data_IF_481955948250
#
_entry.id   IF_481955948250
#
_cell.length_a   1.000
_cell.length_b   1.000
_cell.length_c   1.000
_cell.angle_alpha   90.00
_cell.angle_beta   90.00
_cell.angle_gamma   90.00
#
_symmetry.space_group_name_H-M   'P 1'
#
loop_
_entity.id
_entity.type
_entity.pdbx_description
1 polymer ?
#
# COMPACT_ATOMS: atom_id res chain seq x y z
N UNK A 1 -16.55 -6.46 -10.52
CA UNK A 1 -16.91 -7.68 -10.11
C UNK A 1 -16.06 -9.03 -9.09
N UNK A 2 -16.65 -9.77 -7.87
CA UNK A 2 -15.59 -10.76 -7.51
C UNK A 2 -15.96 -12.07 -8.30
N UNK A 3 -15.19 -12.44 -8.96
CA UNK A 3 -15.14 -14.29 -9.19
C UNK A 3 -14.45 -15.10 -8.83
N UNK A 4 -15.05 -16.10 -8.87
CA UNK A 4 -14.06 -17.57 -8.25
C UNK A 4 -13.26 -17.89 -9.80
N UNK A 5 -11.55 -18.59 -9.51
CA UNK A 5 -10.90 -18.99 -10.31
C UNK A 5 -10.37 -20.23 -9.88
N UNK A 6 -10.31 -20.85 -10.88
CA UNK A 6 -9.30 -22.18 -10.57
C UNK A 6 -7.50 -22.73 -10.94
N UNK A 7 -7.40 -21.36 -11.49
CA UNK A 7 -5.99 -21.41 -12.33
C UNK A 7 -4.56 -20.35 -11.85
N UNK A 8 -5.23 -19.24 -10.78
CA UNK A 8 -4.47 -18.68 -10.29
C UNK A 8 -3.46 -18.89 -9.19
N UNK A 9 -2.02 -18.67 -9.30
CA UNK A 9 -1.12 -19.49 -8.15
C UNK A 9 -1.08 -18.31 -7.29
N UNK A 10 -1.51 -17.04 -7.16
CA UNK A 10 -1.92 -16.23 -5.88
C UNK A 10 -3.18 -16.82 -5.13
N UNK A 11 -3.52 -16.22 -3.81
CA UNK A 11 -4.90 -16.52 -3.41
C UNK A 11 -5.51 -15.49 -4.15
N UNK A 12 -5.30 -14.41 -4.26
CA UNK A 12 -6.07 -13.40 -5.44
C UNK A 12 -5.22 -12.36 -6.30
N UNK A 13 -6.49 -12.09 -7.10
CA UNK A 13 -5.44 -11.18 -8.26
C UNK A 13 -6.55 -10.45 -8.61
N UNK A 14 -6.33 -9.29 -8.76
CA UNK A 14 -6.71 -7.79 -9.63
C UNK A 14 -6.83 -7.75 -10.70
N UNK A 15 -7.80 -7.79 -11.43
CA UNK A 15 -7.76 -7.08 -12.90
C UNK A 15 -8.61 -5.19 -13.18
N UNK A 16 -8.52 -5.59 -14.53
CA UNK A 16 -9.08 -4.11 -14.53
C UNK A 16 -11.15 -3.69 -13.63
N UNK A 17 -11.82 -4.46 -13.97
CA UNK A 17 -13.08 -4.98 -13.47
C UNK A 17 -13.45 -5.57 -12.50
N UNK A 18 -12.79 -6.88 -12.18
CA UNK A 18 -12.53 -7.92 -10.84
C UNK A 18 -11.75 -8.00 -10.28
N UNK A 19 -11.88 -8.89 -9.35
CA UNK A 19 -11.23 -9.26 -8.14
C UNK A 19 -11.57 -10.90 -8.58
N UNK A 20 -10.23 -11.99 -8.88
CA UNK A 20 -10.38 -13.09 -8.53
C UNK A 20 -9.95 -13.78 -7.39
N UNK A 21 -10.59 -14.53 -6.92
CA UNK A 21 -10.53 -15.79 -5.46
C UNK A 21 -10.21 -16.99 -6.25
N UNK A 22 -8.92 -17.49 -5.15
CA UNK A 22 -8.78 -18.69 -5.76
C UNK A 22 -9.87 -19.77 -4.74
N UNK A 23 -10.65 -20.40 -5.81
CA UNK A 23 -11.24 -21.20 -5.23
C UNK A 23 -10.98 -22.56 -4.51
N UNK A 24 -9.51 -22.66 -4.36
CA UNK A 24 -8.87 -23.81 -3.45
C UNK A 24 -8.30 -23.24 -2.19
N UNK A 25 -8.57 -21.80 -2.31
CA UNK A 25 -8.28 -21.24 -0.90
C UNK A 25 -9.77 -21.07 0.20
N UNK A 26 -9.12 -21.14 1.21
CA UNK A 26 -10.27 -20.65 1.93
C UNK A 26 -10.02 -19.38 2.81
N UNK A 27 -10.27 -18.25 2.68
CA UNK A 27 -10.30 -16.91 3.04
C UNK A 27 -11.06 -16.71 4.34
N UNK A 28 -9.99 -16.21 5.59
CA UNK A 28 -11.03 -15.69 6.69
C UNK A 28 -11.43 -14.26 6.22
N UNK A 29 -12.54 -13.95 6.99
CA UNK A 29 -13.21 -12.43 7.24
C UNK A 29 -11.94 -11.40 6.87
N UNK A 30 -10.84 -11.42 7.50
CA UNK A 30 -9.85 -10.47 8.01
C UNK A 30 -9.42 -10.56 6.36
N UNK A 31 -9.10 -11.70 5.64
CA UNK A 31 -8.14 -11.15 4.44
C UNK A 31 -9.31 -11.11 3.66
N UNK A 32 -10.27 -11.28 3.31
CA UNK A 32 -11.64 -10.87 2.31
C UNK A 32 -11.50 -9.04 2.71
N UNK A 33 -11.10 -8.64 4.34
CA UNK A 33 -11.44 -7.31 3.75
C UNK A 33 -10.21 -6.31 3.76
N UNK A 34 -9.12 -6.90 3.98
CA UNK A 34 -7.67 -6.51 3.10
C UNK A 34 -8.10 -6.55 1.98
N UNK A 35 -8.60 -7.77 1.14
CA UNK A 35 -8.75 -7.63 -0.47
C UNK A 35 -9.81 -6.48 -0.71
N UNK A 36 -10.80 -5.97 0.07
CA UNK A 36 -12.08 -5.09 -0.80
C UNK A 36 -10.96 -3.61 0.10
N UNK A 37 -10.32 -3.38 1.00
CA UNK A 37 -9.75 -1.56 0.95
C UNK A 37 -8.40 -2.01 0.17
N UNK A 38 -7.67 -3.04 0.25
CA UNK A 38 -6.15 -2.70 -0.87
C UNK A 38 -6.86 -2.94 -2.34
N UNK A 39 -7.48 -4.59 -3.03
CA UNK A 39 -7.33 -4.56 -4.08
C UNK A 39 -8.50 -3.99 -4.97
N UNK A 40 -9.44 -3.75 -4.11
CA UNK A 40 -11.29 -2.87 -4.27
C UNK A 40 -11.30 -1.71 -4.47
N UNK A 41 -10.51 -1.00 -3.46
CA UNK A 41 -11.00 0.29 -3.67
C UNK A 41 -9.98 0.86 -4.43
N UNK A 42 -8.45 0.84 -3.65
CA UNK A 42 -7.78 1.59 -4.40
C UNK A 42 -7.21 0.71 -5.73
N UNK A 43 -6.60 -0.61 -6.16
CA UNK A 43 -6.62 -0.57 -7.78
C UNK A 43 -7.59 -0.74 -8.57
N UNK A 44 -8.48 -1.78 -8.33
CA UNK A 44 -9.90 -1.62 -9.15
C UNK A 44 -10.61 -0.05 -9.37
N UNK A 45 -10.37 0.41 -7.91
CA UNK A 45 -11.56 1.74 -8.02
C UNK A 45 -10.70 2.76 -8.35
N UNK A 46 -9.43 3.11 -8.15
CA UNK A 46 -8.88 3.72 -9.53
C UNK A 46 -8.57 3.69 -10.88
N UNK A 47 -8.58 2.50 -11.54
CA UNK A 47 -8.87 1.66 -12.56
C UNK A 47 -10.19 2.28 -13.43
N UNK A 48 -11.29 1.90 -12.27
CA UNK A 48 -12.79 2.35 -12.77
C UNK A 48 -12.43 4.20 -13.12
N UNK A 49 -12.30 4.74 -11.89
CA UNK A 49 -11.89 6.21 -11.78
C UNK A 49 -11.51 6.99 -13.02
N UNK A 50 -10.00 5.75 -13.79
CA UNK A 50 -9.53 6.43 -14.80
C UNK A 50 -9.73 6.12 -16.31
N UNK A 51 -11.00 5.23 -16.34
CA UNK A 51 -11.86 4.66 -17.42
C UNK A 51 -12.77 5.52 -17.17
N UNK A 52 -12.96 6.29 -16.53
CA UNK A 52 -14.48 7.37 -16.20
C UNK A 52 -14.00 8.84 -16.65
N UNK A 53 -12.95 8.86 -16.77
CA UNK A 53 -12.49 9.91 -16.77
C UNK A 53 -12.89 10.92 -18.20
N UNK A 54 -13.36 11.84 -18.96
CA UNK A 54 -13.55 12.03 -20.46
C UNK A 54 -13.10 12.31 -21.95
N UNK A 55 -11.27 12.92 -21.08
CA UNK A 55 -10.61 12.60 -22.06
C UNK A 55 -9.18 11.88 -21.83
N UNK A 56 -9.35 11.82 -20.36
CA UNK A 56 -7.93 10.79 -20.08
C UNK A 56 -7.86 9.63 -19.56
N UNK A 57 -8.67 8.93 -20.65
CA UNK A 57 -8.78 7.32 -19.62
C UNK A 57 -7.23 6.36 -20.13
N UNK A 58 -6.49 6.91 -20.43
CA UNK A 58 -5.44 6.46 -20.05
C UNK A 58 -4.52 6.24 -18.64
N UNK A 59 -5.57 7.20 -18.00
CA UNK A 59 -5.53 7.02 -16.39
C UNK A 59 -5.76 6.16 -15.79
N UNK A 60 -6.52 4.79 -16.49
CA UNK A 60 -6.73 3.19 -15.97
C UNK A 60 -5.54 2.44 -15.94
N UNK A 61 -4.76 2.74 -17.01
CA UNK A 61 -3.71 1.68 -16.93
C UNK A 61 -2.21 2.80 -15.54
N UNK A 62 -2.17 4.27 -15.94
CA UNK A 62 -0.74 4.30 -15.45
C UNK A 62 0.28 4.41 -16.15
N UNK A 63 1.49 5.14 -15.50
CA UNK A 63 2.76 4.74 -15.84
C UNK A 63 3.40 3.45 -14.68
N UNK A 64 4.41 3.45 -15.06
CA UNK A 64 5.72 2.37 -14.12
C UNK A 64 5.70 3.08 -12.75
N UNK A 65 5.98 4.57 -13.09
CA UNK A 65 5.97 5.46 -11.46
C UNK A 65 4.56 5.41 -10.63
N UNK A 66 3.58 5.40 -10.82
CA UNK A 66 2.64 5.32 -10.49
C UNK A 66 2.59 4.31 -9.48
N UNK A 67 3.24 3.10 -9.56
CA UNK A 67 2.85 1.65 -8.31
C UNK A 67 3.28 1.80 -7.43
N UNK A 68 4.44 3.26 -7.14
CA UNK A 68 5.08 3.47 -6.01
C UNK A 68 3.54 4.49 -5.17
N UNK A 69 2.88 5.17 -5.81
CA UNK A 69 1.76 5.93 -5.50
C UNK A 69 0.60 5.30 -4.92
N UNK A 70 0.21 3.87 -6.06
CA UNK A 70 -0.89 2.75 -5.77
C UNK A 70 -0.61 1.89 -4.63
N UNK A 71 0.42 1.46 -4.70
CA UNK A 71 0.62 0.53 -3.44
C UNK A 71 0.82 1.74 -2.16
N UNK A 72 1.44 3.03 -2.17
CA UNK A 72 1.54 3.51 -1.23
C UNK A 72 -0.51 3.89 -0.48
N UNK A 73 -1.26 4.61 -1.69
CA UNK A 73 -2.60 4.10 -1.51
C UNK A 73 -3.28 3.18 -0.96
N UNK A 74 -2.91 2.08 -1.24
CA UNK A 74 -3.41 0.78 -0.35
C UNK A 74 -3.35 -0.01 1.16
N UNK A 75 -1.22 0.51 1.21
CA UNK A 75 -1.12 0.28 2.58
C UNK A 75 -1.52 1.49 3.29
N UNK A 76 -1.79 2.72 3.21
CA UNK A 76 -2.22 4.03 3.70
C UNK A 76 -3.35 3.56 4.02
N UNK A 77 -4.56 2.62 3.30
CA UNK A 77 -5.90 2.40 3.48
C UNK A 77 -6.02 1.01 4.35
N UNK A 78 -5.19 0.21 4.07
CA UNK A 78 -4.96 -0.71 5.06
C UNK A 78 -5.02 -0.09 6.85
N UNK A 79 -4.32 0.57 6.89
CA UNK A 79 -3.98 1.19 8.19
C UNK A 79 -4.74 1.80 8.53
N UNK A 80 -5.65 2.83 8.00
CA UNK A 80 -6.80 3.95 8.54
C UNK A 80 -7.80 3.29 8.56
N UNK A 81 -7.91 2.11 7.85
CA UNK A 81 -9.48 1.16 7.97
C UNK A 81 -9.13 0.39 9.30
N UNK A 82 -7.80 0.00 9.96
CA UNK A 82 -7.79 -0.79 10.64
C UNK A 82 -7.60 -2.15 10.25
N UNK A 83 -7.60 -2.46 9.06
CA UNK A 83 -7.87 -3.65 7.91
C UNK A 83 -6.07 -4.36 8.21
N UNK A 84 -5.46 -3.40 8.38
CA UNK A 84 -3.47 -4.08 8.94
C UNK A 84 -3.91 -4.77 9.40
N UNK A 85 -2.61 -5.62 10.20
CA UNK A 85 -2.27 -6.50 11.34
C UNK A 85 -1.06 -6.45 11.61
N UNK A 86 0.11 -6.08 13.04
CA UNK A 86 1.22 -6.16 12.90
C UNK A 86 1.74 -7.31 12.06
N UNK A 87 1.13 -8.81 12.16
CA UNK A 87 1.97 -9.69 11.06
C UNK A 87 2.11 -9.27 9.57
N UNK A 88 1.55 -7.93 9.42
CA UNK A 88 1.36 -7.81 7.87
C UNK A 88 2.27 -6.80 7.91
N UNK A 89 2.09 -5.79 8.53
CA UNK A 89 3.44 -4.68 8.83
C UNK A 89 4.87 -5.33 8.59
N UNK A 90 5.12 -6.16 9.76
CA UNK A 90 6.17 -6.99 9.60
C UNK A 90 6.45 -7.95 8.29
N UNK A 91 5.58 -8.43 7.50
CA UNK A 91 5.98 -8.79 6.12
C UNK A 91 6.44 -7.76 5.46
N UNK A 92 5.74 -6.58 5.41
CA UNK A 92 6.18 -5.45 4.42
C UNK A 92 7.60 -5.19 4.64
N UNK A 93 7.93 -4.80 6.18
CA UNK A 93 9.34 -4.21 6.38
C UNK A 93 10.41 -5.27 6.35
N UNK A 94 9.97 -6.76 6.77
CA UNK A 94 11.34 -7.82 6.54
C UNK A 94 11.29 -7.60 4.84
N UNK A 95 10.29 -7.37 3.91
CA UNK A 95 10.81 -7.52 2.55
C UNK A 95 11.61 -6.79 2.00
N UNK A 96 11.53 -5.47 2.68
CA UNK A 96 12.93 -4.24 2.13
C UNK A 96 14.00 -4.77 3.00
N UNK A 97 13.76 -5.23 4.51
CA UNK A 97 15.16 -5.72 4.76
C UNK A 97 15.90 -6.73 4.43
N UNK A 98 15.42 -7.84 3.58
CA UNK A 98 15.70 -8.38 3.04
C UNK A 98 16.50 -8.32 1.49
N UNK A 99 15.59 -7.40 1.27
CA UNK A 99 16.20 -6.25 -0.43
C UNK A 99 17.86 -5.89 -0.13
N UNK A 100 17.45 -4.79 1.54
CA UNK A 100 18.49 -4.59 1.78
C UNK A 100 19.75 -5.20 1.77
N UNK A 101 19.66 -6.48 2.38
CA UNK A 101 20.58 -7.61 3.03
C UNK A 101 21.32 -7.66 1.53
N UNK A 102 20.50 -7.99 0.56
CA UNK A 102 21.07 -8.83 -0.88
C UNK A 102 21.88 -7.54 -1.22
N UNK A 103 21.19 -5.91 -1.32
CA UNK A 103 22.33 -4.98 -1.73
C UNK A 103 23.82 -5.00 -0.82
N UNK A 104 23.48 -5.67 0.38
CA UNK A 104 25.11 -5.47 1.34
C UNK A 104 25.56 -7.05 0.88
N UNK A 105 25.14 -7.66 -0.05
CA UNK A 105 26.43 -8.71 -0.49
C UNK A 105 25.59 -10.48 0.18
N UNK A 106 24.48 -9.90 0.46
CA UNK A 106 23.74 -11.71 0.89
C UNK A 106 23.15 -12.42 0.02
N UNK A 107 23.20 -13.84 -0.35
CA UNK A 107 22.62 -14.20 -1.47
C UNK A 107 21.40 -14.80 -0.90
N UNK A 108 20.62 -15.48 -1.59
CA UNK A 108 19.32 -16.74 -1.17
C UNK A 108 19.89 -17.50 -0.26
N UNK A 109 21.15 -18.14 0.57
CA UNK A 109 20.75 -19.00 1.34
C UNK A 109 20.49 -18.42 3.04
N UNK A 110 21.25 -17.05 2.37
CA UNK A 110 21.91 -16.20 3.74
C UNK A 110 20.43 -15.26 4.25
N UNK A 111 19.52 -15.02 3.24
CA UNK A 111 18.15 -14.46 3.11
C UNK A 111 17.37 -15.96 3.53
N UNK A 112 17.05 -17.01 3.53
CA UNK A 112 16.42 -18.12 3.89
C UNK A 112 16.89 -18.58 5.02
N UNK A 113 18.29 -18.43 5.60
CA UNK A 113 18.27 -19.07 6.90
C UNK A 113 18.14 -17.42 7.94
N UNK A 114 18.09 -16.98 7.46
CA UNK A 114 17.63 -15.34 8.19
C UNK A 114 16.04 -15.37 8.52
N UNK A 115 15.08 -15.54 7.43
CA UNK A 115 14.14 -16.15 7.75
C UNK A 115 13.71 -16.75 8.70
N UNK A 116 14.22 -18.28 8.70
CA UNK A 116 14.10 -19.39 9.63
C UNK A 116 14.57 -18.85 11.16
N UNK A 117 15.95 -18.50 11.21
CA UNK A 117 16.07 -17.54 12.29
C UNK A 117 15.20 -16.17 13.39
N UNK A 118 14.21 -15.78 12.52
CA UNK A 118 13.25 -15.04 13.13
C UNK A 118 11.89 -15.97 13.38
N UNK A 119 11.98 -17.45 13.01
CA UNK A 119 10.85 -18.07 13.84
C UNK A 119 9.79 -18.46 12.66
N UNK A 120 10.39 -18.34 11.22
CA UNK A 120 8.86 -18.59 9.92
C UNK A 120 9.22 -20.20 10.00
N UNK A 121 8.24 -20.26 8.98
CA UNK A 121 8.24 -22.01 8.82
C UNK A 121 9.37 -22.57 7.83
N UNK A 122 10.33 -23.29 7.42
CA UNK A 122 10.94 -23.24 6.53
C UNK A 122 10.26 -23.28 5.17
N UNK A 123 9.15 -23.51 4.50
CA UNK A 123 8.19 -22.97 3.43
C UNK A 123 7.68 -21.83 3.59
N UNK A 124 7.47 -21.30 4.60
CA UNK A 124 7.36 -19.49 4.45
C UNK A 124 8.80 -18.67 3.86
N UNK A 125 9.72 -19.27 4.70
CA UNK A 125 11.33 -18.77 4.57
C UNK A 125 11.90 -19.14 3.10
N UNK A 126 11.47 -20.34 2.75
CA UNK A 126 11.82 -20.31 0.81
C UNK A 126 10.90 -19.65 0.40
N UNK A 127 9.50 -19.35 0.37
CA UNK A 127 9.11 -18.55 -0.81
C UNK A 127 9.34 -17.25 -0.65
N UNK A 128 9.71 -16.50 0.67
CA UNK A 128 9.44 -14.83 0.50
C UNK A 128 11.37 -15.00 0.15
N UNK A 129 12.14 -15.64 0.41
CA UNK A 129 13.33 -15.30 -0.45
C UNK A 129 13.52 -15.63 -1.91
N UNK A 130 12.72 -16.29 -2.15
CA UNK A 130 12.50 -16.62 -3.63
C UNK A 130 11.70 -15.29 -4.57
N UNK A 131 11.18 -15.01 -3.17
CA UNK A 131 10.49 -13.39 -4.08
C UNK A 131 10.97 -12.53 -3.92
N UNK A 132 12.12 -12.15 -3.10
CA UNK A 132 13.21 -11.38 -3.16
C UNK A 132 14.33 -11.50 -4.04
N UNK A 133 14.32 -12.96 -4.74
CA UNK A 133 15.40 -13.02 -6.12
C UNK A 133 14.52 -13.58 -7.04
N UNK A 134 13.23 -13.16 -6.85
CA UNK A 134 12.10 -13.44 -8.65
C UNK A 134 12.65 -12.62 -9.71
N UNK A 135 12.90 -13.49 -10.57
CA UNK A 135 14.31 -12.94 -11.52
C UNK A 135 15.07 -12.78 -11.89
N UNK A 136 15.52 -13.19 -10.99
CA UNK A 136 17.40 -13.29 -10.82
C UNK A 136 17.68 -14.71 -10.20
N UNK A 137 19.24 -14.62 -10.00
CA UNK A 137 19.93 -15.81 -9.92
C UNK A 137 19.93 -16.10 -7.92
N UNK A 138 20.27 -17.17 -7.29
CA UNK A 138 20.24 -17.31 -6.00
C UNK A 138 21.89 -16.35 -5.56
N UNK A 139 22.52 -16.14 -6.17
CA UNK A 139 23.72 -14.76 -5.95
C UNK A 139 23.33 -13.27 -6.51
N UNK A 140 22.41 -12.91 -7.30
CA UNK A 140 22.06 -11.85 -8.40
C UNK A 140 21.69 -10.82 -7.51
N UNK A 141 20.98 -10.01 -8.53
CA UNK A 141 20.60 -8.87 -7.50
C UNK A 141 19.00 -8.98 -6.87
N UNK A 142 18.95 -8.08 -6.12
CA UNK A 142 17.10 -8.65 -5.47
C UNK A 142 16.58 -7.95 -6.49
N UNK A 143 14.93 -8.27 -6.27
CA UNK A 143 13.96 -7.89 -7.20
C UNK A 143 12.87 -6.61 -6.24
N UNK A 144 13.63 -5.59 -6.68
CA UNK A 144 13.27 -4.09 -5.76
C UNK A 144 11.62 -3.75 -5.90
N UNK A 145 10.64 -4.54 -6.66
CA UNK A 145 9.39 -4.17 -6.22
C UNK A 145 8.31 -3.89 -4.92
N UNK A 146 9.29 -4.58 -3.85
CA UNK A 146 8.81 -4.78 -2.66
C UNK A 146 8.85 -3.23 -1.94
N UNK A 147 10.05 -2.11 -2.21
CA UNK A 147 9.93 -1.28 -1.89
C UNK A 147 8.88 -0.32 -1.64
N UNK A 148 8.26 -0.01 -2.71
CA UNK A 148 7.23 0.35 -3.67
C UNK A 148 5.90 0.80 -2.44
N UNK A 149 6.03 -0.34 -1.73
CA UNK A 149 4.90 -0.24 -0.76
C UNK A 149 5.23 1.13 0.53
N UNK A 150 6.57 0.68 1.32
CA UNK A 150 6.65 1.61 2.44
C UNK A 150 7.08 3.04 1.68
N UNK A 151 7.52 3.23 0.91
CA UNK A 151 7.82 3.82 -0.32
C UNK A 151 7.01 4.92 -0.48
N UNK A 152 6.16 4.16 -1.02
CA UNK A 152 4.54 4.70 -1.44
C UNK A 152 3.92 5.47 -0.26
N UNK A 153 3.63 4.29 0.61
CA UNK A 153 3.41 5.04 2.23
C UNK A 153 3.83 6.43 2.39
N UNK A 154 4.76 6.44 2.54
CA UNK A 154 5.87 7.68 3.29
C UNK A 154 5.54 8.51 2.33
N UNK A 155 5.78 8.86 1.11
CA UNK A 155 5.15 9.52 0.11
C UNK A 155 3.70 10.14 0.38
N UNK A 156 2.85 9.63 -0.21
CA UNK A 156 1.25 9.58 0.28
C UNK A 156 0.95 10.14 1.50
N UNK A 157 1.03 9.38 2.68
CA UNK A 157 0.85 10.08 4.08
C UNK A 157 1.53 11.69 4.46
N UNK A 158 3.13 11.76 3.96
CA UNK A 158 3.40 13.32 3.46
C UNK A 158 2.67 13.86 2.52
N UNK A 159 2.10 13.72 1.44
CA UNK A 159 1.64 14.47 0.59
C UNK A 159 0.09 15.03 1.30
N UNK A 160 -0.62 13.76 2.41
CA UNK A 160 -1.53 14.47 2.75
C UNK A 160 -1.51 15.18 3.80
N UNK A 161 -0.31 14.81 4.66
CA UNK A 161 0.17 16.08 5.45
C UNK A 161 0.04 17.43 5.56
N UNK A 162 1.07 17.34 4.30
CA UNK A 162 1.30 18.68 3.79
C UNK A 162 0.00 19.33 3.11
N UNK A 163 -0.91 18.85 2.83
CA UNK A 163 -2.25 19.37 2.32
C UNK A 163 -2.63 19.83 3.31
N UNK A 164 -2.69 18.91 4.38
CA UNK A 164 -3.83 19.58 5.71
C UNK A 164 -3.25 20.95 6.62
N UNK A 165 -1.83 20.96 6.34
CA UNK A 165 -1.45 22.07 6.72
C UNK A 165 -1.29 23.18 5.67
N UNK A 166 -1.67 23.02 4.67
CA UNK A 166 -1.92 24.39 3.66
C UNK A 166 -3.84 24.47 3.50
N UNK A 167 -4.35 23.71 4.23
CA UNK A 167 -5.99 24.04 4.06
C UNK A 167 -6.21 23.62 3.01
N UNK A 168 -5.27 22.28 1.98
CA UNK A 168 -5.78 21.72 0.62
C UNK A 168 -6.50 20.54 0.65
N UNK A 169 -7.43 20.44 1.48
CA UNK A 169 -7.96 19.05 2.14
C UNK A 169 -8.78 18.28 0.92
N UNK A 170 -9.83 19.66 0.44
CA UNK A 170 -9.91 19.58 -0.65
C UNK A 170 -9.92 18.38 -1.87
N UNK A 171 -8.20 19.03 -1.86
CA UNK A 171 -7.55 18.48 -3.10
C UNK A 171 -7.56 16.84 -2.96
N UNK A 172 -7.15 16.24 -2.28
CA UNK A 172 -6.63 14.90 -1.76
C UNK A 172 -7.55 13.88 -2.60
N UNK A 173 -8.86 13.69 -2.52
CA UNK A 173 -9.70 13.00 -3.55
C UNK A 173 -9.17 12.61 -4.39
N UNK A 174 -8.31 13.99 -5.15
CA UNK A 174 -7.64 14.06 -6.93
C UNK A 174 -6.91 12.73 -6.90
N UNK A 175 -5.76 11.95 -5.66
CA UNK A 175 -5.49 11.07 -5.92
C UNK A 175 -5.98 10.06 -6.41
N UNK A 176 -7.53 9.67 -6.39
CA UNK A 176 -8.16 8.59 -6.95
C UNK A 176 -8.76 8.70 -8.19
N UNK A 177 -8.27 9.77 -8.70
CA UNK A 177 -9.21 9.51 -10.35
C UNK A 177 -8.35 8.64 -11.35
N UNK A 178 -7.49 8.35 -11.42
CA UNK A 178 -6.92 7.10 -11.78
C UNK A 178 -5.71 6.72 -11.18
N UNK A 179 -4.63 6.02 -11.64
CA UNK A 179 -3.66 5.79 -11.59
C UNK A 179 -2.50 6.44 -11.99
N UNK A 180 -2.01 7.40 -10.91
CA UNK A 180 -1.13 8.90 -11.26
C UNK A 180 0.15 8.49 -10.00
N UNK A 181 1.08 9.22 -11.12
CA UNK A 181 2.41 9.33 -10.14
C UNK A 181 2.21 10.66 -9.24
N UNK A 182 2.68 10.77 -8.10
CA UNK A 182 2.23 11.59 -6.74
C UNK A 182 3.26 13.17 -7.28
N UNK A 183 4.01 13.04 -7.98
CA UNK A 183 4.92 13.69 -8.66
C UNK A 183 4.02 14.81 -9.76
N UNK A 184 2.86 13.83 -10.58
CA UNK A 184 1.78 14.12 -11.35
C UNK A 184 0.70 15.00 -10.57
N UNK A 185 0.70 15.14 -9.21
CA UNK A 185 -0.11 15.65 -8.64
C UNK A 185 -0.83 17.17 -8.70
N UNK A 186 0.54 17.79 -8.81
CA UNK A 186 -0.06 19.34 -9.23
C UNK A 186 -0.29 19.33 -10.78
N UNK A 187 0.24 18.52 -11.61
CA UNK A 187 -0.63 18.67 -13.19
C UNK A 187 -2.47 18.04 -12.91
N UNK A 188 -2.31 17.15 -12.60
CA UNK A 188 -3.60 16.56 -12.22
C UNK A 188 -4.80 17.56 -11.28
N UNK A 189 -4.24 18.59 -10.31
CA UNK A 189 -5.13 19.30 -9.61
C UNK A 189 -5.27 20.75 -10.53
N UNK A 190 -4.12 20.93 -11.96
CA UNK A 190 -4.70 21.98 -12.67
C UNK A 190 -5.75 21.41 -14.10
N UNK A 191 -5.25 20.39 -14.16
CA UNK A 191 -6.28 19.73 -15.08
C UNK A 191 -7.57 19.19 -14.74
N UNK A 192 -8.19 18.97 -13.24
CA UNK A 192 -9.18 19.33 -12.71
C UNK A 192 -9.74 20.27 -12.82
N UNK A 193 -9.50 21.61 -12.46
CA UNK A 193 -9.79 22.92 -12.74
C UNK A 193 -10.20 23.40 -13.66
N UNK A 194 -9.12 22.67 -14.64
CA UNK A 194 -9.35 23.26 -15.71
C UNK A 194 -10.64 22.47 -16.69
N UNK A 195 -11.39 21.35 -16.05
CA UNK A 195 -12.39 20.73 -16.74
C UNK A 195 -12.13 19.52 -17.23
N UNK A 196 -11.00 19.49 -17.71
CA UNK A 196 -10.16 17.72 -18.20
C UNK A 196 -9.90 16.66 -17.51
N UNK A 197 -10.51 16.61 -16.36
CA UNK A 197 -10.06 15.76 -15.18
C UNK A 197 -11.51 16.30 -14.16
N UNK A 198 -12.15 14.85 -13.87
CA UNK A 198 -13.41 15.23 -13.55
C UNK A 198 -12.96 14.31 -12.05
N UNK A 199 -13.89 14.58 -11.01
CA UNK A 199 -13.70 14.16 -9.58
C UNK A 199 -13.95 12.13 -9.58
N UNK A 200 -13.07 11.81 -8.65
CA UNK A 200 -13.54 10.45 -8.32
C UNK A 200 -14.50 9.84 -8.36
N UNK A 201 -15.37 8.66 -9.09
CA UNK A 201 -16.89 8.53 -8.54
C UNK A 201 -16.37 7.36 -7.38
N UNK A 202 -15.79 6.35 -7.84
CA UNK A 202 -14.99 5.50 -6.71
C UNK A 202 -14.10 5.97 -5.86
N UNK A 203 -14.51 6.65 -4.76
CA UNK A 203 -13.85 6.98 -3.62
C UNK A 203 -14.19 6.29 -2.37
N UNK A 204 -12.67 5.32 -1.29
CA UNK A 204 -13.04 4.54 -0.32
C UNK A 204 -13.31 5.56 0.85
N UNK A 205 -14.85 5.06 1.97
CA UNK A 205 -15.66 5.59 2.32
C UNK A 205 -14.73 6.87 3.59
N UNK A 206 -13.50 6.38 3.84
CA UNK A 206 -12.87 7.04 4.85
C UNK A 206 -11.92 8.38 3.79
N UNK A 207 -11.99 8.62 2.82
CA UNK A 207 -11.09 9.65 1.94
C UNK A 207 -12.90 10.70 1.49
N UNK A 208 -13.95 9.81 1.90
CA UNK A 208 -15.43 10.80 1.54
C UNK A 208 -15.23 12.09 2.32
N UNK A 209 -15.23 11.17 4.37
CA UNK A 209 -15.52 12.49 4.99
C UNK A 209 -13.61 12.98 5.73
N UNK A 210 -12.81 13.79 4.83
CA UNK A 210 -11.35 13.73 5.07
C UNK A 210 -11.67 14.51 6.30
N UNK A 211 -12.46 15.21 7.25
CA UNK A 211 -12.43 15.47 8.34
C UNK A 211 -12.00 14.71 9.83
N UNK A 212 -12.00 13.27 9.44
CA UNK A 212 -12.00 12.38 10.03
C UNK A 212 -9.98 11.87 9.65
N UNK A 213 -10.12 12.00 8.44
CA UNK A 213 -8.58 11.21 8.32
C UNK A 213 -7.88 13.01 9.21
N UNK A 214 -7.98 14.03 9.17
CA UNK A 214 -7.67 15.38 8.89
C UNK A 214 -7.35 15.11 10.58
N UNK A 215 -7.87 14.83 11.88
CA UNK A 215 -7.89 14.93 12.74
C UNK A 215 -7.21 13.69 13.47
N UNK A 216 -7.35 12.43 12.70
CA UNK A 216 -6.55 11.32 13.26
C UNK A 216 -4.72 12.01 12.76
N UNK A 217 -4.76 12.45 11.52
CA UNK A 217 -3.01 12.56 11.14
C UNK A 217 -2.61 13.85 11.75
N UNK A 218 -3.54 15.05 12.45
CA UNK A 218 -3.41 16.26 13.57
C UNK A 218 -3.04 15.94 14.33
N UNK A 219 -3.49 14.92 15.32
CA UNK A 219 -3.66 13.35 16.63
C UNK A 219 -2.09 13.15 16.48
N UNK A 220 -1.97 12.49 15.33
CA UNK A 220 -0.88 11.82 15.22
C UNK A 220 0.70 12.69 15.29
N UNK A 221 0.88 14.05 14.66
CA UNK A 221 1.72 14.97 14.89
C UNK A 221 1.77 14.82 16.53
N UNK A 222 1.06 15.74 17.20
CA UNK A 222 0.82 15.87 18.54
C UNK A 222 1.77 14.81 19.16
N UNK A 223 0.93 13.78 19.16
CA UNK A 223 1.72 12.17 19.75
C UNK A 223 2.79 12.15 19.45
N UNK A 224 3.20 12.14 18.38
CA UNK A 224 4.61 12.03 17.70
C UNK A 224 5.52 12.60 18.03
N UNK A 225 5.17 14.26 18.80
CA UNK A 225 6.42 14.87 19.51
C UNK A 225 6.25 14.98 21.35
N UNK A 226 5.69 13.52 21.54
CA UNK A 226 5.82 13.24 22.94
C UNK A 226 7.00 12.23 22.86
N UNK A 227 7.63 12.36 24.10
CA UNK A 227 9.35 11.59 24.30
C UNK A 227 8.44 9.86 24.83
N UNK A 228 8.74 8.91 23.56
CA UNK A 228 8.32 7.35 23.93
C UNK A 228 8.96 6.75 24.97
N UNK A 229 10.18 6.75 25.06
CA UNK A 229 11.11 6.82 26.64
C UNK A 229 10.98 6.91 27.35
N UNK A 230 10.23 8.44 27.82
CA UNK A 230 9.71 8.72 28.89
C UNK A 230 7.94 8.37 29.63
N UNK A 231 7.70 8.01 28.32
CA UNK A 231 6.01 7.48 28.54
C UNK A 231 6.09 5.77 28.60
N UNK A 232 7.30 5.18 28.00
CA UNK A 232 7.56 3.54 28.73
C UNK A 232 7.65 3.51 29.69
N UNK A 233 8.92 4.74 30.20
CA UNK A 233 9.51 4.44 31.78
C UNK A 233 8.13 4.66 32.61
N UNK A 234 7.53 5.73 32.30
CA UNK A 234 6.41 6.01 33.50
C UNK A 234 5.18 4.92 33.40
N UNK A 235 5.05 3.95 32.37
CA UNK A 235 3.88 2.94 32.29
C UNK A 235 4.39 1.99 32.20
N UNK A 236 5.83 1.23 32.22
CA UNK A 236 5.97 0.35 32.61
C UNK A 236 5.69 -0.51 33.51
N UNK A 237 5.68 0.28 34.75
CA UNK A 237 5.90 -0.23 36.04
C UNK A 237 3.88 -1.01 36.23
N UNK A 238 2.96 -0.15 35.50
CA UNK A 238 1.98 -0.77 35.62
C UNK A 238 1.34 -2.06 35.08
N UNK A 239 2.34 -2.71 34.23
CA UNK A 239 2.61 -3.49 33.43
C UNK A 239 3.22 -4.68 33.94
N UNK A 240 4.35 -4.51 34.91
CA UNK A 240 5.24 -5.65 35.72
C UNK A 240 4.73 -6.33 37.01
#
# INVERSE_FOLDING_TARGET
>A
EVMLSDGIVSDAAAGANNIKLNQDVKFSQRELDILEVHEGWIHVGTTQNGLAQPYLTCLSKGTPSSTITQEGLAVLTEIITLKSTPRRLSKLVNRIQAVTKVIDGAEFVDIYRDYVAQGLSKDDSYTLAQRVFRGSTPTGLPFTKDIAYIKGFVLVYNLIRVAIQLGRIDRLPLLLVGKISIDDFRLISQLHDLGVIESPQFVPPHFKDLRGLATWLSFGRFIGDLSFEKLENDYKPLFL
#
